data_IF_682415717629
#
_entry.id   IF_682415717629
#
_cell.length_a   1.000
_cell.length_b   1.000
_cell.length_c   1.000
_cell.angle_alpha   90.00
_cell.angle_beta   90.00
_cell.angle_gamma   90.00
#
_symmetry.space_group_name_H-M   'P 1'
#
loop_
_entity.id
_entity.type
_entity.pdbx_description
1 polymer ?
#
# COMPACT_ATOMS: atom_id res chain seq x y z
N UNK A 1 -3.44 -25.95 0.81
CA UNK A 1 -3.98 -25.16 1.48
C UNK A 1 -3.27 -24.04 1.47
N UNK A 2 -2.33 -23.90 2.15
CA UNK A 2 -0.99 -23.00 1.83
C UNK A 2 -0.76 -21.84 0.87
N UNK A 3 -0.74 -22.90 -0.35
CA UNK A 3 -0.76 -21.79 -1.80
C UNK A 3 -2.41 -21.08 -1.78
N UNK A 4 -3.16 -21.62 -1.49
CA UNK A 4 -4.20 -20.75 -1.45
C UNK A 4 -4.22 -19.25 -0.78
N UNK A 5 -3.99 -19.54 0.52
CA UNK A 5 -3.96 -18.47 0.92
C UNK A 5 -2.43 -17.20 0.88
N UNK A 6 -1.49 -17.76 0.25
CA UNK A 6 -0.41 -17.12 -0.20
C UNK A 6 -1.49 -16.31 -1.36
N UNK A 7 -1.78 -16.45 -2.59
CA UNK A 7 -2.89 -16.09 -3.45
C UNK A 7 -4.10 -15.11 -3.09
N UNK A 8 -4.58 -15.67 -2.08
CA UNK A 8 -5.82 -14.50 -1.62
C UNK A 8 -5.03 -13.26 -0.56
N UNK A 9 -3.82 -13.41 -0.40
CA UNK A 9 -3.21 -11.81 0.22
C UNK A 9 -2.74 -10.97 -0.90
N UNK A 10 -2.58 -11.70 -2.00
CA UNK A 10 -2.25 -10.90 -3.32
C UNK A 10 -2.89 -10.36 -3.91
N UNK A 11 -4.48 -10.94 -4.04
CA UNK A 11 -5.54 -10.26 -4.74
C UNK A 11 -6.63 -9.24 -3.60
N UNK A 12 -5.97 -9.55 -2.57
CA UNK A 12 -6.50 -8.49 -0.87
C UNK A 12 -5.89 -7.32 -1.04
N UNK A 13 -4.48 -7.25 -1.42
CA UNK A 13 -3.72 -6.21 -1.49
C UNK A 13 -4.28 -5.15 -2.61
N UNK A 14 -4.25 -6.07 -3.72
CA UNK A 14 -4.49 -5.79 -4.98
C UNK A 14 -6.17 -4.95 -4.96
N UNK A 15 -7.12 -5.53 -4.18
CA UNK A 15 -8.20 -4.52 -4.11
C UNK A 15 -8.18 -3.68 -3.23
N UNK A 16 -7.92 -3.88 -2.37
CA UNK A 16 -7.32 -2.51 -1.06
C UNK A 16 -6.51 -1.33 -1.86
N UNK A 17 -5.24 -1.34 -2.82
CA UNK A 17 -4.85 -0.41 -3.68
C UNK A 17 -5.68 0.41 -4.58
N UNK A 18 -6.67 -0.94 -5.28
CA UNK A 18 -7.53 -0.10 -6.06
C UNK A 18 -8.55 0.19 -5.35
N UNK A 19 -8.96 0.04 -4.39
CA UNK A 19 -10.40 0.64 -3.48
C UNK A 19 -9.92 2.28 -3.19
N UNK A 20 -8.26 1.95 -2.65
CA UNK A 20 -7.77 3.51 -1.98
C UNK A 20 -7.36 4.29 -3.35
N UNK A 21 -7.27 3.72 -4.71
CA UNK A 21 -7.29 4.46 -5.64
C UNK A 21 -8.25 5.37 -6.16
N UNK A 22 -9.21 4.53 -6.65
CA UNK A 22 -10.71 4.83 -6.96
C UNK A 22 -11.28 5.73 -5.99
N UNK A 23 -10.77 6.19 -4.74
CA UNK A 23 -11.59 6.76 -3.93
C UNK A 23 -10.71 7.92 -3.83
N UNK A 24 -9.59 8.21 -4.13
CA UNK A 24 -8.77 9.43 -4.37
C UNK A 24 -9.03 10.08 -5.56
N UNK A 25 -9.39 9.29 -6.53
CA UNK A 25 -9.69 10.04 -8.18
C UNK A 25 -11.04 10.33 -7.97
N UNK A 26 -12.09 9.97 -7.14
CA UNK A 26 -13.31 10.59 -6.74
C UNK A 26 -13.18 11.61 -6.01
N UNK A 27 -11.96 12.11 -4.89
CA UNK A 27 -12.08 13.29 -4.27
C UNK A 27 -11.10 14.30 -5.24
N UNK A 28 -10.27 14.09 -6.30
CA UNK A 28 -9.61 15.00 -7.36
C UNK A 28 -10.31 16.23 -7.76
N UNK A 29 -11.60 15.91 -8.48
CA UNK A 29 -11.94 16.92 -8.89
C UNK A 29 -12.55 17.63 -8.07
N UNK A 30 -13.01 17.81 -7.23
CA UNK A 30 -13.32 18.49 -5.93
C UNK A 30 -12.40 19.11 -5.47
N UNK A 31 -10.76 18.93 -5.26
CA UNK A 31 -9.95 19.21 -4.57
C UNK A 31 -9.39 20.21 -5.93
N UNK A 32 -9.22 19.57 -6.99
CA UNK A 32 -8.92 20.41 -8.41
C UNK A 32 -9.46 21.84 -8.61
N UNK A 33 -10.81 22.02 -7.68
CA UNK A 33 -11.85 23.13 -7.77
C UNK A 33 -10.94 23.77 -6.63
N UNK A 34 -10.70 23.60 -5.70
CA UNK A 34 -10.52 23.84 -4.75
C UNK A 34 -9.21 24.84 -4.60
N UNK A 35 -7.99 23.32 -4.46
CA UNK A 35 -6.68 23.50 -4.61
C UNK A 35 -5.83 23.21 -5.51
N UNK A 36 -5.41 23.57 -6.71
CA UNK A 36 -4.85 22.55 -7.37
C UNK A 36 -3.84 21.73 -7.36
N UNK A 37 -2.98 22.07 -6.44
CA UNK A 37 -1.77 21.12 -6.03
C UNK A 37 -2.12 19.84 -5.30
N UNK A 38 -3.34 20.36 -4.37
CA UNK A 38 -3.99 19.20 -3.53
C UNK A 38 -5.05 18.32 -5.01
N UNK A 39 -5.75 19.02 -5.97
CA UNK A 39 -6.33 17.98 -6.68
C UNK A 39 -5.51 17.15 -7.68
N UNK A 40 -4.22 17.86 -7.96
CA UNK A 40 -3.22 16.72 -8.77
C UNK A 40 -2.78 16.17 -7.59
N UNK A 41 -2.33 16.20 -6.38
CA UNK A 41 -1.85 14.78 -5.41
C UNK A 41 -2.72 14.08 -5.28
N UNK A 42 -3.97 14.57 -5.50
CA UNK A 42 -5.16 13.07 -5.05
C UNK A 42 -5.03 12.29 -6.69
N UNK A 43 -5.36 13.03 -7.73
CA UNK A 43 -4.91 12.66 -8.56
C UNK A 43 -3.97 11.61 -9.21
N UNK A 44 -2.67 12.01 -9.39
CA UNK A 44 -1.84 11.43 -9.72
C UNK A 44 -1.29 10.36 -8.36
N UNK A 45 -1.78 10.55 -7.36
CA UNK A 45 -1.92 9.67 -6.21
C UNK A 45 -2.91 8.36 -6.37
N UNK A 46 -4.31 8.83 -6.58
CA UNK A 46 -5.09 7.61 -7.21
C UNK A 46 -5.06 6.81 -8.73
N UNK A 47 -4.21 7.38 -9.69
CA UNK A 47 -3.75 6.61 -11.14
C UNK A 47 -2.22 5.96 -9.98
N UNK A 48 -1.61 6.27 -9.47
CA UNK A 48 -0.21 5.32 -8.95
C UNK A 48 -0.75 4.26 -8.17
N UNK A 49 -1.79 4.44 -7.35
CA UNK A 49 -2.35 3.49 -6.50
C UNK A 49 -3.28 2.52 -6.98
N UNK A 50 -3.83 2.93 -8.81
CA UNK A 50 -4.29 1.84 -9.60
C UNK A 50 -3.40 1.07 -10.40
N UNK A 51 -2.15 1.47 -10.66
CA UNK A 51 -1.32 1.00 -11.07
C UNK A 51 -0.54 -0.16 -10.67
N UNK A 52 -0.73 0.23 -8.97
CA UNK A 52 -0.21 -0.73 -8.01
C UNK A 52 -1.03 -1.85 -8.19
N UNK A 53 -1.87 -2.26 -8.76
CA UNK A 53 -2.86 -3.59 -8.90
C UNK A 53 -2.39 -4.46 -9.86
N UNK A 54 -1.49 -3.67 -10.97
CA UNK A 54 -0.61 -5.04 -11.60
C UNK A 54 0.22 -5.33 -11.29
N UNK A 55 1.74 -5.31 -10.34
CA UNK A 55 2.71 -5.95 -9.22
C UNK A 55 1.76 -6.65 -8.37
N UNK A 56 0.41 -6.55 -7.95
CA UNK A 56 0.42 -7.26 -6.76
C UNK A 56 -0.28 -8.55 -7.57
N UNK A 57 -0.96 -7.76 -8.63
CA UNK A 57 -1.73 -9.34 -9.33
C UNK A 57 -0.77 -10.37 -9.91
N UNK A 58 0.48 -9.40 -10.74
CA UNK A 58 1.22 -10.09 -11.35
C UNK A 58 2.34 -10.15 -10.85
N UNK A 59 2.25 -10.50 -9.56
CA UNK A 59 3.29 -10.99 -7.95
C UNK A 59 4.94 -10.37 -8.81
N UNK A 60 5.05 -9.33 -9.03
CA UNK A 60 6.66 -8.40 -9.77
C UNK A 60 7.95 -8.89 -8.72
N UNK A 61 7.28 -9.33 -7.59
CA UNK A 61 8.50 -9.41 -6.61
C UNK A 61 8.39 -8.19 -5.44
N UNK A 62 9.91 -8.50 -4.42
CA UNK A 62 10.14 -7.71 -3.58
C UNK A 62 10.14 -6.36 -3.27
N UNK A 63 10.94 -5.94 -4.50
CA UNK A 63 11.22 -4.33 -4.57
C UNK A 63 10.03 -3.79 -4.69
N UNK A 64 8.80 -4.30 -5.78
CA UNK A 64 7.57 -3.54 -6.04
C UNK A 64 6.56 -3.66 -4.76
N UNK A 65 6.84 -4.05 -3.69
CA UNK A 65 5.90 -4.44 -2.54
C UNK A 65 6.80 -3.66 -1.85
N UNK A 66 8.14 -3.47 -1.49
CA UNK A 66 8.71 -2.17 -0.98
C UNK A 66 8.35 -1.17 -0.97
N UNK A 67 8.48 -0.63 -2.99
CA UNK A 67 7.65 0.94 -2.98
C UNK A 67 6.41 1.43 -2.87
N UNK A 68 5.46 -0.07 -2.95
CA UNK A 68 4.09 0.65 -2.93
C UNK A 68 3.94 0.48 -1.32
N UNK A 69 4.30 -0.49 -0.48
CA UNK A 69 4.60 0.24 1.14
C UNK A 69 4.81 1.96 0.87
N UNK A 70 6.51 2.16 0.26
CA UNK A 70 6.98 3.26 0.59
C UNK A 70 5.88 4.86 0.06
N UNK A 71 5.58 4.27 -1.10
CA UNK A 71 4.36 5.24 -1.84
C UNK A 71 2.81 5.45 -1.06
N UNK A 72 2.65 4.02 -0.45
CA UNK A 72 1.57 4.39 0.21
C UNK A 72 1.60 5.13 1.76
N UNK A 73 2.76 5.00 2.55
CA UNK A 73 2.93 5.05 3.75
C UNK A 73 3.33 6.65 3.59
N UNK A 74 3.45 7.40 2.34
CA UNK A 74 3.91 8.93 2.02
C UNK A 74 2.43 9.54 1.89
N UNK A 75 1.46 9.23 1.09
CA UNK A 75 -0.42 9.37 1.18
C UNK A 75 -0.81 9.47 2.43
N UNK A 76 -0.40 8.28 3.75
CA UNK A 76 -0.56 7.92 5.03
C UNK A 76 -0.53 9.33 5.37
N UNK A 77 1.26 9.50 5.54
CA UNK A 77 1.41 10.94 6.42
C UNK A 77 1.36 12.29 5.78
N UNK A 78 1.03 12.62 4.45
CA UNK A 78 -0.15 13.25 4.45
C UNK A 78 -1.02 13.95 5.16
N UNK A 79 -2.03 12.64 4.94
CA UNK A 79 -3.29 12.64 5.26
C UNK A 79 -3.28 13.02 7.00
N UNK A 80 -2.36 12.41 8.31
CA UNK A 80 -2.24 12.96 9.01
C UNK A 80 -1.67 14.25 9.39
N UNK A 81 -0.40 14.73 8.38
CA UNK A 81 -0.08 15.55 8.45
C UNK A 81 -1.22 17.25 8.47
N UNK A 82 -1.68 16.63 7.53
CA UNK A 82 -2.92 18.06 6.81
C UNK A 82 -4.43 17.78 7.70
N UNK A 83 -3.98 16.84 9.00
CA UNK A 83 -5.20 17.21 10.28
C UNK A 83 -4.69 17.88 11.13
N UNK A 84 -3.63 18.06 11.67
CA UNK A 84 -3.12 18.60 12.24
C UNK A 84 -3.26 20.07 12.25
N UNK A 85 -3.59 21.32 13.21
CA UNK A 85 -3.32 22.84 13.26
C UNK A 85 -2.68 23.30 12.93
N UNK A 86 -2.51 24.24 11.87
CA UNK A 86 -1.12 25.30 11.60
C UNK A 86 0.03 24.16 10.79
N UNK A 87 -0.76 22.98 9.75
CA UNK A 87 0.09 22.03 9.59
C UNK A 87 0.86 22.97 8.47
N UNK A 88 2.38 22.93 7.79
CA UNK A 88 2.50 23.29 6.61
C UNK A 88 2.09 23.26 5.14
N UNK A 89 1.26 22.56 4.85
CA UNK A 89 0.72 22.00 3.89
C UNK A 89 -0.70 23.09 3.16
N UNK A 90 -1.84 23.29 4.37
CA UNK A 90 -2.70 24.00 4.30
C UNK A 90 -2.66 25.05 5.10
N UNK A 91 -1.94 25.34 5.67
CA UNK A 91 -2.19 25.80 7.25
C UNK A 91 -3.37 25.97 8.13
N UNK A 92 -4.36 24.76 7.77
CA UNK A 92 -5.49 24.91 8.55
C UNK A 92 -5.77 23.23 8.14
N UNK A 93 -5.87 22.66 9.93
CA UNK A 93 -6.38 21.23 10.17
C UNK A 93 -7.53 20.91 9.01
N UNK A 94 -7.76 20.23 8.27
CA UNK A 94 -8.53 19.51 7.83
C UNK A 94 -9.43 18.48 8.59
N UNK A 95 -10.82 18.61 7.90
CA UNK A 95 -11.64 18.07 8.87
C UNK A 95 -12.11 16.45 8.46
N UNK A 96 -12.35 15.24 9.35
CA UNK A 96 -12.39 14.43 9.33
C UNK A 96 -13.71 13.82 8.59
N UNK A 97 -13.46 13.13 7.77
CA UNK A 97 -15.18 12.52 7.10
C UNK A 97 -15.03 10.96 6.96
N UNK A 98 -16.23 10.27 6.60
CA UNK A 98 -15.93 8.88 6.53
C UNK A 98 -15.91 8.50 5.26
N UNK A 99 -15.08 9.36 3.97
CA UNK A 99 -14.82 8.80 2.62
C UNK A 99 -13.08 9.28 2.94
N UNK A 100 -12.68 10.27 3.90
CA UNK A 100 -10.77 10.32 4.44
C UNK A 100 -10.85 8.86 4.68
N UNK A 101 -11.41 8.23 6.07
CA UNK A 101 -11.41 7.66 6.66
C UNK A 101 -11.45 6.05 6.08
N UNK A 102 -11.92 5.78 4.75
CA UNK A 102 -12.13 4.85 4.23
C UNK A 102 -11.06 4.64 3.09
N UNK A 103 -10.56 6.03 2.72
CA UNK A 103 -9.54 5.66 1.83
C UNK A 103 -8.05 5.30 2.87
N UNK A 104 -8.01 6.02 3.95
CA UNK A 104 -6.59 5.47 5.04
C UNK A 104 -6.90 3.96 5.39
N UNK A 105 -8.08 3.45 5.18
CA UNK A 105 -7.86 2.27 5.76
C UNK A 105 -7.90 1.24 4.98
N UNK A 106 -8.14 1.54 3.78
CA UNK A 106 -8.29 0.87 2.39
C UNK A 106 -5.99 0.54 2.30
N UNK A 107 -5.62 1.99 2.55
CA UNK A 107 -4.27 2.05 2.32
C UNK A 107 -3.52 1.21 3.26
N UNK A 108 -3.92 1.29 4.96
CA UNK A 108 -3.06 0.59 5.71
C UNK A 108 -3.75 -0.70 5.45
N UNK A 109 -4.54 -1.23 4.97
CA UNK A 109 -4.76 -3.10 4.82
C UNK A 109 -4.03 -2.94 3.98
N UNK A 110 -3.62 -2.40 2.89
CA UNK A 110 -2.34 -2.47 1.35
C UNK A 110 -1.39 -2.80 2.12
N UNK A 111 -0.70 -1.63 2.84
CA UNK A 111 0.71 -1.74 3.71
C UNK A 111 0.68 -2.78 4.38
N UNK A 112 -0.21 -3.15 5.38
CA UNK A 112 -0.36 -4.23 6.20
C UNK A 112 -0.40 -5.65 5.30
N UNK A 113 -1.03 -5.70 4.49
CA UNK A 113 -1.16 -7.09 3.64
C UNK A 113 0.69 -7.45 2.91
N UNK A 114 0.90 -6.10 2.24
CA UNK A 114 2.10 -6.40 1.54
C UNK A 114 3.28 -6.12 2.88
N UNK A 115 3.10 -5.81 4.01
CA UNK A 115 4.67 -6.42 4.98
C UNK A 115 4.32 -7.75 4.99
N UNK A 116 3.17 -8.68 5.40
CA UNK A 116 2.86 -10.01 5.59
C UNK A 116 3.60 -10.51 4.95
N UNK A 117 2.91 -10.38 2.75
CA UNK A 117 3.78 -10.96 2.13
C UNK A 117 4.89 -11.04 2.08
N UNK A 118 6.04 -9.63 2.43
CA UNK A 118 7.15 -10.01 2.49
C UNK A 118 7.98 -10.87 3.56
N UNK A 119 7.19 -10.74 4.86
CA UNK A 119 7.88 -11.88 5.87
C UNK A 119 7.80 -13.01 5.72
N UNK A 120 6.65 -13.29 5.20
CA UNK A 120 6.52 -15.08 4.35
C UNK A 120 7.22 -15.25 3.91
N UNK A 121 7.42 -14.48 2.65
CA UNK A 121 8.30 -14.64 1.65
C UNK A 121 9.96 -14.74 2.33
N UNK A 122 10.57 -14.13 3.67
CA UNK A 122 11.63 -14.07 4.33
C UNK A 122 11.58 -15.61 4.88
N UNK A 123 10.60 -16.13 5.88
CA UNK A 123 10.75 -17.23 6.24
C UNK A 123 11.00 -18.03 5.55
N UNK A 124 9.82 -18.73 4.24
CA UNK A 124 10.64 -19.91 3.53
C UNK A 124 12.08 -19.82 3.12
N UNK A 125 12.50 -18.67 3.11
CA UNK A 125 14.03 -18.56 2.28
C UNK A 125 14.97 -18.92 3.51
N UNK A 126 14.90 -18.75 4.47
CA UNK A 126 15.39 -19.17 6.26
C UNK A 126 15.49 -20.60 5.76
N UNK A 127 14.27 -21.08 6.16
CA UNK A 127 13.84 -22.63 6.05
C UNK A 127 14.45 -23.47 5.16
N UNK A 128 14.68 -22.95 3.84
CA UNK A 128 15.42 -23.62 2.93
C UNK A 128 17.31 -23.74 3.02
N UNK A 129 17.29 -22.65 3.38
CA UNK A 129 18.76 -22.55 3.73
C UNK A 129 19.11 -22.96 4.87
N UNK A 130 17.78 -23.72 5.61
CA UNK A 130 18.93 -24.25 7.02
C UNK A 130 18.87 -26.04 6.60
N UNK A 131 17.56 -26.20 5.80
CA UNK A 131 17.26 -27.57 5.21
C UNK A 131 18.82 -27.64 4.41
N UNK A 132 19.08 -27.01 3.76
CA UNK A 132 20.38 -27.48 2.60
C UNK A 132 21.43 -27.91 3.74
N UNK A 133 21.77 -26.63 4.22
CA UNK A 133 22.74 -26.67 5.33
C UNK A 133 23.09 -28.05 6.62
N UNK A 134 21.80 -28.50 6.49
CA UNK A 134 21.47 -29.87 7.21
C UNK A 134 22.05 -30.67 6.36
N UNK A 135 21.64 -31.28 5.29
CA UNK A 135 22.41 -32.07 4.11
C UNK A 135 23.31 -32.09 3.67
N UNK A 136 24.00 -30.96 3.71
CA UNK A 136 25.32 -30.36 3.59
C UNK A 136 26.31 -31.53 4.82
N UNK A 137 25.28 -30.62 6.18
CA UNK A 137 26.47 -31.66 6.86
C UNK A 137 26.02 -33.33 7.20
N UNK A 138 24.89 -33.79 6.83
CA UNK A 138 24.67 -35.19 6.86
C UNK A 138 25.02 -36.03 5.49
N UNK A 139 26.11 -35.07 4.68
CA UNK A 139 26.72 -35.92 3.48
C UNK A 139 25.99 -36.56 2.52
N UNK A 140 24.70 -36.30 2.66
CA UNK A 140 23.57 -36.14 1.93
C UNK A 140 23.61 -35.60 0.48
#
# INVERSE_FOLDING_TARGET
MAMATKRVLYYAAAAATAVGGILHLILAPNMLGFNINTGLFFLIGGIAQLFWVVPMVKRWGRPWYAIGIGGTAVLVAVYFITRMPGNPITGRGGGVNSMAIAVEVAQLVFIGLCIAILAMAGKKKEEEEEEVNKNDKAGI
#
